data_IF_949501138231
#
_entry.id   IF_949501138231
#
_cell.length_a   1.000
_cell.length_b   1.000
_cell.length_c   1.000
_cell.angle_alpha   90.00
_cell.angle_beta   90.00
_cell.angle_gamma   90.00
#
_symmetry.space_group_name_H-M   'P 1'
#
loop_
_entity.id
_entity.type
_entity.pdbx_description
1 polymer ?
#
# COMPACT_ATOMS: atom_id res chain seq x y z
N UNK A 1 53.29 12.73 -49.15
CA UNK A 1 51.71 11.91 -49.96
C UNK A 1 51.59 10.66 -49.11
N UNK A 2 50.53 10.42 -48.10
CA UNK A 2 50.11 9.74 -48.20
C UNK A 2 49.28 9.45 -46.40
N UNK A 3 48.30 10.10 -46.32
CA UNK A 3 47.05 9.48 -45.43
C UNK A 3 46.91 8.42 -44.50
N UNK A 4 46.07 8.85 -43.41
CA UNK A 4 45.08 8.11 -42.55
C UNK A 4 45.71 7.13 -41.52
N UNK A 5 45.31 6.88 -40.32
CA UNK A 5 44.16 7.41 -39.49
C UNK A 5 44.01 7.12 -38.22
N UNK A 6 43.76 7.69 -37.37
CA UNK A 6 43.22 7.88 -36.43
C UNK A 6 42.37 6.61 -35.87
N UNK A 7 42.80 5.91 -34.60
CA UNK A 7 42.23 4.58 -33.64
C UNK A 7 41.48 5.22 -32.41
N UNK A 8 40.30 5.97 -32.49
CA UNK A 8 39.53 5.59 -31.36
C UNK A 8 38.77 4.23 -30.70
N UNK A 9 39.30 4.02 -29.74
CA UNK A 9 38.87 3.13 -29.05
C UNK A 9 37.62 3.46 -27.97
N UNK A 10 36.75 3.42 -28.49
CA UNK A 10 35.69 3.32 -27.76
C UNK A 10 35.61 2.39 -26.82
N UNK A 11 35.44 2.80 -25.38
CA UNK A 11 35.65 1.60 -24.35
C UNK A 11 33.69 2.01 -24.03
N UNK A 12 33.39 0.74 -24.29
CA UNK A 12 31.78 0.37 -24.01
C UNK A 12 31.54 0.66 -22.11
N UNK A 13 30.77 1.99 -22.16
CA UNK A 13 30.54 2.19 -20.66
C UNK A 13 29.43 0.81 -20.68
N UNK A 14 29.73 -0.38 -19.80
CA UNK A 14 28.86 -0.84 -19.07
C UNK A 14 28.09 -0.38 -18.45
N UNK A 15 26.98 0.14 -19.12
CA UNK A 15 25.90 0.38 -18.00
C UNK A 15 25.52 -0.86 -17.28
N UNK A 16 25.92 -1.38 -16.28
CA UNK A 16 25.42 -2.46 -15.22
C UNK A 16 24.12 -2.11 -15.07
N UNK A 17 23.34 -2.32 -15.61
CA UNK A 17 21.76 -1.58 -15.18
C UNK A 17 21.83 -2.74 -14.42
N UNK A 18 21.58 -2.36 -13.16
CA UNK A 18 21.25 -2.75 -11.44
C UNK A 18 19.68 -2.48 -11.66
N UNK A 19 19.36 -3.90 -11.71
CA UNK A 19 18.18 -4.35 -12.20
C UNK A 19 17.25 -3.71 -10.82
N UNK A 20 16.58 -2.40 -10.94
CA UNK A 20 15.92 -2.40 -9.45
C UNK A 20 14.44 -2.90 -9.53
N UNK A 21 14.21 -4.04 -9.57
CA UNK A 21 13.44 -5.14 -8.99
C UNK A 21 13.76 -5.34 -8.02
N UNK A 22 13.62 -3.76 -6.95
CA UNK A 22 13.34 -3.98 -5.32
C UNK A 22 11.93 -4.15 -5.61
N UNK A 23 11.72 -5.99 -5.57
CA UNK A 23 9.83 -5.78 -5.27
C UNK A 23 9.50 -4.37 -4.12
N UNK A 24 8.16 -3.86 -5.15
CA UNK A 24 7.51 -2.72 -4.56
C UNK A 24 6.86 -3.57 -3.00
N UNK A 25 7.77 -2.57 -1.75
CA UNK A 25 7.15 -3.15 -0.45
C UNK A 25 6.54 -1.92 -0.31
N UNK A 26 5.27 -2.65 0.51
CA UNK A 26 4.18 -1.49 1.29
C UNK A 26 5.27 -1.02 2.77
N UNK A 27 4.62 0.08 3.28
CA UNK A 27 5.50 0.65 4.12
C UNK A 27 4.43 0.90 5.26
N UNK A 28 4.53 1.73 6.31
CA UNK A 28 3.54 1.78 7.17
C UNK A 28 2.30 3.18 7.25
N UNK A 29 3.27 4.09 5.88
CA UNK A 29 3.20 5.38 5.55
C UNK A 29 1.83 4.85 4.27
N UNK A 30 2.04 3.56 4.10
CA UNK A 30 0.83 3.43 3.07
C UNK A 30 -0.45 2.93 3.22
N UNK A 31 -0.54 2.36 5.21
CA UNK A 31 -2.08 2.54 5.43
C UNK A 31 -2.68 3.56 5.67
N UNK A 32 -3.32 3.86 5.09
CA UNK A 32 -4.13 5.45 5.28
C UNK A 32 -5.43 5.22 5.77
N UNK A 33 -6.19 6.35 5.84
CA UNK A 33 -7.27 6.53 6.16
C UNK A 33 -7.94 7.86 5.89
N UNK A 34 -9.46 7.95 5.46
CA UNK A 34 -10.05 9.26 5.47
C UNK A 34 -11.48 9.17 6.47
N UNK A 35 -11.95 10.48 6.66
CA UNK A 35 -13.14 10.57 7.63
C UNK A 35 -13.99 11.80 7.19
N UNK A 36 -14.72 11.68 7.38
CA UNK A 36 -16.00 12.42 7.41
C UNK A 36 -16.94 12.69 8.35
N UNK A 37 -17.24 13.84 8.86
CA UNK A 37 -18.40 13.83 10.19
C UNK A 37 -19.58 13.97 9.38
N UNK A 38 -20.61 13.14 10.52
CA UNK A 38 -21.71 12.50 9.86
C UNK A 38 -22.94 13.33 10.89
N UNK A 39 -22.25 13.99 11.80
CA UNK A 39 -23.43 14.71 13.06
C UNK A 39 -23.51 13.36 13.98
N UNK A 40 -24.39 14.06 15.03
CA UNK A 40 -24.84 13.20 16.05
C UNK A 40 -22.82 11.89 16.89
N UNK A 41 -21.93 13.27 16.84
CA UNK A 41 -20.85 13.00 17.37
C UNK A 41 -20.28 11.18 16.46
N UNK A 42 -20.44 11.00 15.15
CA UNK A 42 -20.19 10.18 14.35
C UNK A 42 -19.55 10.73 13.19
N UNK A 43 -18.55 10.02 12.70
CA UNK A 43 -17.88 9.90 11.65
C UNK A 43 -18.41 8.93 10.59
N UNK A 44 -18.42 8.85 9.16
CA UNK A 44 -18.04 8.10 8.10
C UNK A 44 -16.39 7.59 7.77
N UNK A 45 -15.95 6.45 7.97
CA UNK A 45 -14.47 6.54 7.86
C UNK A 45 -14.25 5.25 7.19
N UNK A 46 -12.88 5.61 6.33
CA UNK A 46 -12.93 4.78 5.20
C UNK A 46 -11.06 4.59 5.59
N UNK A 47 -10.34 2.96 5.98
CA UNK A 47 -9.48 2.78 5.31
C UNK A 47 -8.57 2.17 4.46
N UNK A 48 -7.94 2.15 3.88
CA UNK A 48 -7.32 1.79 2.16
C UNK A 48 -6.15 1.67 2.62
N UNK A 49 -5.63 1.00 1.42
CA UNK A 49 -3.63 1.08 0.63
C UNK A 49 -3.36 1.89 -0.13
N UNK A 50 -2.65 2.93 0.15
CA UNK A 50 -2.61 4.47 -0.62
C UNK A 50 -1.07 3.86 -1.35
N UNK A 51 -1.17 3.62 -2.61
CA UNK A 51 -0.16 2.34 -3.34
C UNK A 51 -0.59 2.70 -4.67
N UNK A 52 0.40 2.77 -5.84
CA UNK A 52 0.61 2.27 -6.92
C UNK A 52 -0.52 1.28 -7.38
N UNK A 53 -0.97 1.36 -8.58
CA UNK A 53 -1.56 0.02 -9.27
C UNK A 53 -1.13 -1.10 -9.33
N UNK A 54 0.10 -0.92 -9.96
CA UNK A 54 0.60 -2.34 -9.91
C UNK A 54 0.92 -2.96 -8.60
N UNK A 55 1.30 -2.17 -7.59
CA UNK A 55 1.38 -2.95 -6.68
C UNK A 55 0.43 -3.26 -5.49
N UNK A 56 -0.94 -2.81 -5.97
CA UNK A 56 -2.12 -3.17 -5.50
C UNK A 56 -2.56 -4.28 -6.34
N UNK A 57 -2.07 -4.40 -7.41
CA UNK A 57 -2.59 -5.74 -7.84
C UNK A 57 -1.70 -7.33 -7.35
N UNK A 58 -0.63 -6.68 -7.25
CA UNK A 58 0.31 -7.74 -6.60
C UNK A 58 -0.20 -8.33 -5.30
N UNK A 59 -1.40 -7.63 -4.49
CA UNK A 59 -1.98 -7.85 -3.49
C UNK A 59 -2.80 -8.91 -3.40
N UNK A 60 -3.32 -9.73 -2.85
CA UNK A 60 -4.46 -10.83 -2.78
C UNK A 60 -5.47 -10.50 -1.42
N UNK A 61 -5.13 -9.98 -0.82
CA UNK A 61 -6.33 -9.36 0.37
C UNK A 61 -5.28 -8.46 1.63
N UNK A 62 -6.30 -7.88 2.26
CA UNK A 62 -6.44 -7.11 3.05
C UNK A 62 -6.92 -7.21 4.31
N UNK A 63 -6.51 -7.92 5.46
CA UNK A 63 -7.66 -7.99 6.60
C UNK A 63 -7.11 -6.75 7.46
N UNK A 64 -8.50 -6.31 7.69
CA UNK A 64 -8.62 -5.52 9.19
C UNK A 64 -9.05 -6.08 10.08
N UNK A 65 -8.24 -5.90 11.57
CA UNK A 65 -8.86 -5.94 12.66
C UNK A 65 -9.12 -5.25 13.36
N UNK A 66 -10.18 -4.80 13.59
CA UNK A 66 -11.26 -3.75 14.55
C UNK A 66 -10.82 -3.83 15.75
N UNK A 67 -11.26 -2.51 16.34
CA UNK A 67 -11.64 -2.82 17.68
C UNK A 67 -12.80 -3.74 18.29
N UNK A 68 -13.02 -4.51 19.44
CA UNK A 68 -13.69 -5.72 19.81
C UNK A 68 -15.12 -5.27 19.88
N UNK A 69 -15.52 -4.01 19.91
CA UNK A 69 -16.57 -3.12 20.39
C UNK A 69 -17.36 -3.50 19.00
N UNK A 70 -16.67 -3.59 17.88
CA UNK A 70 -17.32 -4.16 16.54
C UNK A 70 -18.07 -5.63 16.31
N UNK A 71 -19.15 -5.85 16.12
CA UNK A 71 -19.85 -7.09 15.85
C UNK A 71 -18.56 -8.15 15.11
N UNK A 72 -18.33 -7.90 14.17
CA UNK A 72 -17.47 -8.55 13.06
C UNK A 72 -16.15 -7.35 13.25
N UNK A 73 -15.03 -7.86 14.14
CA UNK A 73 -14.06 -7.10 13.97
C UNK A 73 -12.85 -7.35 13.28
N UNK A 74 -13.18 -8.52 12.42
CA UNK A 74 -12.41 -8.62 11.47
C UNK A 74 -13.19 -8.72 9.84
N UNK A 75 -12.72 -7.48 9.04
CA UNK A 75 -12.66 -7.51 7.75
C UNK A 75 -12.02 -7.85 6.50
N UNK A 76 -12.64 -8.65 5.76
CA UNK A 76 -11.35 -9.47 4.33
C UNK A 76 -11.72 -8.27 3.21
N UNK A 77 -11.12 -7.78 2.57
CA UNK A 77 -11.17 -7.24 1.71
C UNK A 77 -9.79 -8.30 0.33
N UNK A 78 -10.60 -8.61 -0.23
CA UNK A 78 -9.53 -10.17 -1.18
C UNK A 78 -9.82 -9.32 -2.42
N UNK A 79 -9.42 -9.43 -3.57
CA UNK A 79 -9.25 -8.63 -5.01
C UNK A 79 -10.00 -7.82 -5.44
N UNK A 80 -9.51 -6.85 -4.36
CA UNK A 80 -10.20 -5.21 -4.46
C UNK A 80 -9.35 -3.88 -4.77
N UNK A 81 -8.30 -4.43 -5.52
CA UNK A 81 -7.46 -3.51 -6.07
C UNK A 81 -7.85 -2.36 -6.66
N UNK A 82 -9.00 -2.79 -7.40
CA UNK A 82 -9.58 -1.48 -7.84
C UNK A 82 -10.33 -0.32 -6.70
N UNK A 83 -10.23 -1.32 -5.77
CA UNK A 83 -11.16 0.06 -4.34
C UNK A 83 -10.08 0.75 -3.38
N UNK A 84 -8.82 -0.13 -3.72
CA UNK A 84 -7.80 -0.15 -2.76
C UNK A 84 -7.39 -0.85 -1.05
N UNK A 85 -8.35 -2.49 -1.23
CA UNK A 85 -8.80 -2.52 -0.46
C UNK A 85 -9.76 -2.16 0.70
N UNK A 86 -9.99 -1.02 0.15
CA UNK A 86 -11.23 -0.02 1.13
C UNK A 86 -11.97 -0.65 1.68
N UNK A 87 -12.02 -0.36 3.32
CA UNK A 87 -13.40 -1.31 4.20
C UNK A 87 -13.30 0.37 5.27
N UNK A 88 -15.35 0.54 4.68
CA UNK A 88 -15.97 1.79 5.15
C UNK A 88 -16.75 1.24 6.34
N UNK A 89 -16.43 2.03 7.86
CA UNK A 89 -17.69 2.01 8.72
C UNK A 89 -17.96 3.13 9.49
N UNK A 90 -19.14 3.17 9.94
CA UNK A 90 -19.36 4.37 10.91
C UNK A 90 -18.89 4.41 12.39
N UNK A 91 -18.15 5.25 13.03
CA UNK A 91 -17.64 5.30 14.59
C UNK A 91 -17.74 6.63 15.13
N UNK A 92 -17.26 6.55 16.05
CA UNK A 92 -17.19 7.91 17.08
C UNK A 92 -15.79 8.22 17.99
N UNK A 93 -14.77 6.87 17.93
CA UNK A 93 -13.80 6.66 18.61
C UNK A 93 -12.71 5.93 17.56
N UNK A 94 -11.31 7.01 17.71
CA UNK A 94 -10.07 6.71 17.53
C UNK A 94 -9.74 5.40 17.80
N UNK A 95 -9.21 4.68 16.97
CA UNK A 95 -8.32 3.18 17.70
C UNK A 95 -7.38 2.81 16.85
N UNK A 96 -6.34 1.80 17.48
CA UNK A 96 -5.61 1.10 16.67
C UNK A 96 -6.20 0.05 15.84
N UNK A 97 -5.83 -0.12 14.13
CA UNK A 97 -6.54 -1.32 13.46
C UNK A 97 -5.26 -2.17 13.13
N UNK A 98 -5.30 -3.79 13.47
CA UNK A 98 -4.00 -4.02 12.68
C UNK A 98 -4.37 -4.41 11.27
N UNK A 99 -3.30 -4.00 10.42
CA UNK A 99 -3.64 -4.67 9.25
C UNK A 99 -2.61 -5.79 8.90
N UNK A 100 -2.99 -7.27 8.16
CA UNK A 100 -2.44 -7.75 7.36
C UNK A 100 -2.43 -8.10 6.01
N UNK A 101 -1.59 -8.09 5.51
CA UNK A 101 -1.40 -7.88 3.35
C UNK A 101 -0.78 -9.31 3.19
N UNK A 102 -1.57 -9.93 2.50
CA UNK A 102 -1.58 -10.91 1.71
C UNK A 102 -1.44 -10.84 0.36
N UNK A 103 0.29 -11.11 -0.26
CA UNK A 103 0.37 -11.18 -1.35
C UNK A 103 -0.06 -12.32 -2.27
N UNK A 104 0.16 -12.03 -3.72
CA UNK A 104 0.29 -12.79 -4.73
C UNK A 104 0.49 -14.41 -4.20
N UNK A 105 1.75 -14.56 -4.25
CA UNK A 105 2.87 -14.79 -4.21
C UNK A 105 3.23 -15.37 -2.39
N UNK A 106 2.02 -15.35 -1.61
CA UNK A 106 1.78 -15.82 -0.20
C UNK A 106 2.98 -14.87 0.97
N UNK A 107 3.81 -13.74 0.36
CA UNK A 107 4.04 -13.18 1.44
C UNK A 107 3.35 -12.58 1.80
N UNK A 108 3.27 -12.34 3.32
CA UNK A 108 2.67 -11.84 4.34
C UNK A 108 3.29 -10.08 4.86
N UNK A 109 2.69 -9.15 5.41
CA UNK A 109 3.11 -8.15 5.71
C UNK A 109 2.15 -7.94 6.75
N UNK A 110 2.30 -6.96 7.94
CA UNK A 110 2.00 -6.20 9.30
C UNK A 110 2.08 -5.24 9.51
N UNK A 111 1.43 -4.47 9.70
CA UNK A 111 1.28 -2.80 9.84
C UNK A 111 0.12 -2.75 11.26
N UNK A 112 0.24 -1.46 11.93
CA UNK A 112 -0.68 -1.14 13.32
C UNK A 112 -1.13 0.31 12.52
N UNK A 113 -2.36 0.77 12.00
CA UNK A 113 -2.93 1.82 11.90
C UNK A 113 -3.67 2.60 12.78
N UNK A 114 -3.34 3.56 13.50
CA UNK A 114 -3.91 4.62 14.20
C UNK A 114 -5.13 5.12 13.23
N UNK A 115 -6.44 4.96 13.16
CA UNK A 115 -7.59 5.37 12.58
C UNK A 115 -7.69 6.99 13.12
N UNK A 116 -7.24 8.00 12.43
CA UNK A 116 -7.88 9.20 12.87
C UNK A 116 -9.37 9.40 12.48
N UNK A 117 -10.08 10.43 13.15
CA UNK A 117 -11.13 11.04 12.87
C UNK A 117 -11.12 12.05 12.79
N UNK A 118 -10.37 12.98 13.33
CA UNK A 118 -10.11 14.09 13.57
C UNK A 118 -8.90 14.51 13.20
N UNK A 119 -9.12 15.54 11.53
CA UNK A 119 -8.48 16.27 11.35
C UNK A 119 -7.98 17.36 11.10
#
# INVERSE_FOLDING_TARGET
MSTLARSFVLVPFLFISVGLLGQARLRQENIKNDSKYIGKKKFNWRIYVDAPQPVLNSIRCVQYTLHKTFKEPIQNKCNAAATQFGYSAIGWGEFSVKVKVTYLDNREEYFEHWLKLFN
#
